data_IF_983628467641
#
_entry.id   IF_983628467641
#
_cell.length_a   1.000
_cell.length_b   1.000
_cell.length_c   1.000
_cell.angle_alpha   90.00
_cell.angle_beta   90.00
_cell.angle_gamma   90.00
#
_symmetry.space_group_name_H-M   'P 1'
#
loop_
_entity.id
_entity.type
_entity.pdbx_description
1 polymer ?
#
# COMPACT_ATOMS: atom_id res chain seq x y z
N UNK A 1 21.77 5.48 4.79
CA UNK A 1 20.38 6.10 5.08
C UNK A 1 19.23 7.15 4.06
N UNK A 2 18.73 7.06 4.78
CA UNK A 2 17.24 7.30 3.73
C UNK A 2 17.51 8.73 3.67
N UNK A 3 17.75 9.16 2.36
CA UNK A 3 18.07 10.41 2.20
C UNK A 3 16.66 11.27 1.64
N UNK A 4 15.87 10.09 0.84
CA UNK A 4 14.49 11.07 0.28
C UNK A 4 13.50 10.18 0.72
N UNK A 5 12.41 10.56 0.55
CA UNK A 5 10.92 10.00 0.50
C UNK A 5 10.11 10.95 -0.30
N UNK A 6 9.59 10.05 -1.24
CA UNK A 6 8.35 10.65 -2.30
C UNK A 6 7.17 11.26 -1.12
N UNK A 7 6.41 11.94 -1.69
CA UNK A 7 5.05 12.75 -1.17
C UNK A 7 3.89 11.33 -1.65
N UNK A 8 3.27 11.05 -1.01
CA UNK A 8 1.91 10.22 -1.18
C UNK A 8 0.80 11.08 -2.12
N UNK A 9 0.67 10.35 -3.23
CA UNK A 9 -0.41 10.36 -4.36
C UNK A 9 -1.74 10.09 -4.09
N UNK A 10 -2.73 10.63 -4.86
CA UNK A 10 -3.91 10.38 -4.24
C UNK A 10 -4.38 8.91 -4.10
N UNK A 11 -5.53 8.60 -3.74
CA UNK A 11 -5.72 6.70 -3.60
C UNK A 11 -4.48 5.81 -3.88
N UNK A 12 -3.25 6.13 -3.85
CA UNK A 12 -1.75 5.78 -3.83
C UNK A 12 -1.74 4.22 -3.16
N UNK A 13 -1.76 3.31 -3.66
CA UNK A 13 -1.21 1.80 -2.79
C UNK A 13 -0.18 1.92 -2.20
N UNK A 14 -0.27 1.37 -1.08
CA UNK A 14 1.24 1.45 -0.16
C UNK A 14 2.42 0.60 -0.72
N UNK A 15 1.98 -0.23 -1.36
CA UNK A 15 2.66 -1.05 -2.27
C UNK A 15 3.66 -0.39 -3.37
N UNK A 16 2.61 0.67 -4.04
CA UNK A 16 3.04 1.22 -5.24
C UNK A 16 3.78 2.43 -4.88
N UNK A 17 3.62 3.31 -3.53
CA UNK A 17 4.24 4.13 -2.93
C UNK A 17 5.62 3.44 -2.38
N UNK A 18 5.88 2.44 -1.86
CA UNK A 18 6.97 1.72 -1.82
C UNK A 18 8.18 1.24 -3.43
N UNK A 19 7.42 0.97 -4.28
CA UNK A 19 8.08 0.70 -5.45
C UNK A 19 8.35 2.19 -6.08
N UNK A 20 7.83 3.38 -5.87
CA UNK A 20 8.44 4.68 -6.35
C UNK A 20 9.66 4.61 -5.38
N UNK A 21 9.26 4.73 -3.98
CA UNK A 21 10.50 5.22 -3.38
C UNK A 21 11.90 4.55 -3.54
N UNK A 22 11.69 3.06 -4.03
CA UNK A 22 12.46 2.38 -4.90
C UNK A 22 13.57 3.20 -6.05
N UNK A 23 12.93 3.38 -6.91
CA UNK A 23 12.78 4.28 -8.27
C UNK A 23 13.94 5.41 -8.15
N UNK A 24 13.17 6.02 -7.22
CA UNK A 24 13.67 7.72 -6.64
C UNK A 24 14.83 7.43 -5.82
N UNK A 25 15.02 6.50 -4.97
CA UNK A 25 15.97 6.64 -3.56
C UNK A 25 17.12 6.42 -4.06
N UNK A 26 17.46 5.79 -5.62
CA UNK A 26 18.86 5.29 -5.91
C UNK A 26 19.22 3.74 -5.33
N UNK A 27 18.39 3.19 -4.77
CA UNK A 27 18.56 1.90 -4.40
C UNK A 27 19.34 0.75 -5.24
N UNK A 28 20.37 0.27 -5.49
CA UNK A 28 20.69 -0.60 -6.06
C UNK A 28 19.72 -1.91 -6.67
N UNK A 29 19.01 -2.26 -5.42
CA UNK A 29 18.59 -3.25 -5.54
C UNK A 29 16.98 -3.54 -4.55
N UNK A 30 16.18 -4.40 -5.28
CA UNK A 30 14.70 -4.77 -4.05
C UNK A 30 15.07 -4.93 -2.27
N UNK A 31 15.98 -5.64 -2.33
CA UNK A 31 16.51 -6.09 -1.06
C UNK A 31 17.17 -4.82 -0.22
N UNK A 32 17.89 -4.01 -1.19
CA UNK A 32 18.28 -2.61 -0.25
C UNK A 32 17.20 -2.04 0.38
N UNK A 33 16.22 -1.64 -0.53
CA UNK A 33 14.74 -1.29 -0.21
C UNK A 33 13.74 -2.17 1.07
N UNK A 34 14.01 -3.06 0.87
CA UNK A 34 13.47 -4.41 2.01
C UNK A 34 13.75 -3.89 3.07
N UNK A 35 15.10 -3.87 3.30
CA UNK A 35 16.13 -3.47 4.44
C UNK A 35 15.85 -1.96 5.06
N UNK A 36 15.46 -0.96 4.29
CA UNK A 36 15.24 0.47 4.70
C UNK A 36 13.74 0.38 5.08
N UNK A 37 12.97 -0.30 4.56
CA UNK A 37 11.22 0.14 4.49
C UNK A 37 10.75 -1.07 5.77
N UNK A 38 11.29 -2.50 5.98
CA UNK A 38 10.73 -3.13 6.73
C UNK A 38 11.85 -3.72 7.17
N UNK A 39 11.08 -4.23 9.15
CA UNK A 39 11.75 -4.91 9.73
C UNK A 39 12.57 -6.06 9.31
N UNK A 40 12.04 -6.33 8.32
CA UNK A 40 12.12 -8.28 8.21
C UNK A 40 12.07 -8.07 6.38
N UNK A 41 13.19 -8.91 5.82
CA UNK A 41 12.87 -8.90 4.54
C UNK A 41 11.62 -10.40 4.37
N UNK A 42 11.20 -9.80 2.88
CA UNK A 42 9.84 -11.05 2.85
C UNK A 42 10.27 -11.64 1.46
N UNK A 43 10.26 -12.50 1.24
CA UNK A 43 10.29 -12.72 -0.65
C UNK A 43 9.08 -12.49 -1.28
N UNK A 44 8.12 -11.69 -0.92
CA UNK A 44 7.15 -11.11 -1.77
C UNK A 44 6.62 -9.78 -0.89
N UNK A 45 6.14 -9.05 -1.35
CA UNK A 45 5.32 -7.59 -1.31
C UNK A 45 4.04 -7.94 -0.67
N UNK A 46 3.34 -7.70 0.25
CA UNK A 46 2.05 -7.48 0.27
C UNK A 46 1.30 -6.45 -0.03
N UNK A 47 0.24 -6.51 -1.02
CA UNK A 47 -0.16 -5.25 -1.53
C UNK A 47 -1.51 -4.90 -0.87
N UNK A 48 -1.81 -5.55 -0.02
CA UNK A 48 -2.79 -5.57 0.41
C UNK A 48 -2.78 -4.73 1.89
N UNK A 49 -1.36 -4.65 2.86
CA UNK A 49 -0.91 -4.18 3.94
C UNK A 49 -0.11 -3.83 3.87
N UNK A 50 0.89 -3.01 4.85
CA UNK A 50 1.93 -1.96 5.18
C UNK A 50 2.85 -3.21 5.49
N UNK A 51 2.62 -4.37 6.29
CA UNK A 51 3.51 -5.07 6.88
C UNK A 51 3.88 -4.47 8.64
N UNK A 52 5.53 -4.85 8.59
CA UNK A 52 6.32 -4.71 9.44
C UNK A 52 6.89 -3.46 9.24
N UNK A 53 6.89 -2.49 9.57
CA UNK A 53 7.75 -1.19 8.86
C UNK A 53 8.83 -0.88 9.81
N UNK A 54 10.43 -0.76 9.77
CA UNK A 54 11.15 -0.30 9.88
C UNK A 54 11.48 0.84 10.77
N UNK A 55 11.51 1.12 12.12
CA UNK A 55 11.46 2.18 13.01
C UNK A 55 11.85 3.46 12.25
N UNK A 56 12.84 3.61 11.85
CA UNK A 56 13.65 4.91 10.95
C UNK A 56 12.55 5.40 10.06
N UNK A 57 12.01 3.85 9.18
CA UNK A 57 11.36 4.39 7.93
C UNK A 57 10.28 5.05 8.42
N UNK A 58 9.33 4.46 9.36
CA UNK A 58 8.34 4.70 10.24
C UNK A 58 8.56 6.03 10.67
N UNK A 59 9.68 6.82 11.42
CA UNK A 59 9.64 7.79 12.01
C UNK A 59 9.76 8.68 10.61
N UNK A 60 10.26 8.63 9.63
CA UNK A 60 10.41 9.66 8.70
C UNK A 60 9.01 9.48 7.71
N UNK A 61 8.25 8.49 7.30
CA UNK A 61 7.12 8.80 6.70
C UNK A 61 5.77 9.36 7.45
N UNK A 62 5.70 9.37 8.76
CA UNK A 62 4.70 9.86 9.77
C UNK A 62 4.86 11.45 9.62
N UNK A 63 5.64 11.58 9.19
CA UNK A 63 6.18 13.43 9.33
C UNK A 63 5.94 13.98 7.99
N UNK A 64 5.55 12.74 6.94
CA UNK A 64 4.74 13.16 5.15
C UNK A 64 3.29 13.03 5.51
N UNK A 65 2.91 11.74 6.46
CA UNK A 65 1.61 11.84 6.24
C UNK A 65 1.09 10.80 7.55
N UNK A 66 -0.07 11.25 8.29
CA UNK A 66 -0.30 10.19 9.53
C UNK A 66 -0.17 8.93 9.69
N UNK A 67 0.13 8.18 10.24
CA UNK A 67 0.34 6.61 9.91
C UNK A 67 -1.09 5.73 10.23
N UNK A 68 -2.03 6.39 10.64
CA UNK A 68 -3.47 5.69 10.76
C UNK A 68 -4.16 6.38 8.97
N UNK A 69 -3.89 7.57 8.78
CA UNK A 69 -4.37 8.13 7.37
C UNK A 69 -3.61 7.01 6.00
N UNK A 70 -2.43 6.25 6.38
CA UNK A 70 -1.73 5.70 5.48
C UNK A 70 -2.44 4.59 5.47
N UNK A 71 -2.51 3.68 6.52
CA UNK A 71 -3.10 2.66 6.93
C UNK A 71 -4.96 2.86 6.33
N UNK A 72 -5.47 3.47 6.33
CA UNK A 72 -6.84 3.68 6.11
C UNK A 72 -6.93 3.85 4.54
N UNK A 73 -5.71 4.91 4.22
CA UNK A 73 -6.24 5.35 2.78
C UNK A 73 -5.31 4.98 1.46
N UNK A 74 -4.65 4.16 1.84
CA UNK A 74 -3.52 3.43 1.20
C UNK A 74 -3.22 1.84 1.24
N UNK A 75 -3.97 1.28 2.44
CA UNK A 75 -3.91 -0.44 1.92
C UNK A 75 -5.60 -0.39 1.82
N UNK A 76 -5.79 -1.52 1.75
CA UNK A 76 -7.07 -2.39 1.38
C UNK A 76 -7.64 -3.11 2.49
N UNK A 77 -7.14 -2.31 4.02
CA UNK A 77 -7.58 -2.86 5.24
C UNK A 77 -9.06 -2.34 5.29
N UNK A 78 -8.85 -0.95 5.00
CA UNK A 78 -11.02 -0.65 5.29
C UNK A 78 -11.78 -1.94 4.23
N UNK A 79 -11.63 -2.17 3.57
CA UNK A 79 -12.52 -3.23 2.31
C UNK A 79 -12.27 -4.48 3.22
N UNK A 80 -11.37 -5.04 3.39
CA UNK A 80 -11.44 -6.25 4.27
C UNK A 80 -12.41 -6.39 5.68
N UNK A 81 -12.03 -5.17 6.58
CA UNK A 81 -13.08 -4.77 7.37
C UNK A 81 -13.97 -4.50 7.48
N UNK A 82 -14.80 -3.69 6.75
CA UNK A 82 -16.19 -3.26 6.18
C UNK A 82 -16.98 -3.90 7.11
N UNK A 83 -17.45 -5.23 6.23
CA UNK A 83 -19.06 -6.01 7.13
C UNK A 83 -18.09 -6.23 8.77
N UNK A 84 -17.29 -6.34 8.98
CA UNK A 84 -16.59 -7.15 10.68
C UNK A 84 -17.14 -6.41 12.08
N UNK A 85 -17.25 -7.13 13.17
CA UNK A 85 -17.92 -6.03 14.10
C UNK A 85 -16.98 -5.25 14.70
N UNK A 86 -17.36 -4.20 15.18
CA UNK A 86 -16.77 -3.09 15.83
C UNK A 86 -15.90 -3.42 16.36
N UNK A 87 -15.80 -4.50 17.66
CA UNK A 87 -14.88 -5.36 18.61
C UNK A 87 -13.47 -5.81 17.08
N UNK A 88 -13.78 -6.21 16.57
CA UNK A 88 -12.77 -6.41 15.79
C UNK A 88 -12.07 -5.86 14.80
N UNK A 89 -13.14 -4.44 14.41
CA UNK A 89 -12.22 -3.48 14.01
C UNK A 89 -11.51 -3.05 14.39
N UNK A 90 -11.49 -2.77 15.76
CA UNK A 90 -10.74 -2.10 16.78
C UNK A 90 -9.25 -2.39 16.95
N UNK A 91 -9.84 -4.31 17.21
CA UNK A 91 -8.10 -4.52 17.58
C UNK A 91 -7.45 -4.85 16.55
N UNK A 92 -7.72 -5.00 15.06
CA UNK A 92 -6.99 -5.05 13.85
C UNK A 92 -6.70 -3.57 13.91
N UNK A 93 -6.97 -2.29 13.83
CA UNK A 93 -6.72 -1.24 13.64
C UNK A 93 -5.22 -1.27 14.89
N UNK A 94 -5.57 -1.45 15.71
CA UNK A 94 -4.37 -1.57 17.54
C UNK A 94 -3.43 -2.49 16.81
N UNK A 95 -3.72 -3.12 16.57
CA UNK A 95 -2.66 -4.10 15.87
C UNK A 95 -1.78 -3.75 14.48
N UNK A 96 -2.12 -3.07 13.92
CA UNK A 96 -1.67 -2.39 12.85
C UNK A 96 -1.27 -0.82 13.32
N UNK A 97 -1.55 -0.37 14.36
CA UNK A 97 -0.96 0.94 14.81
C UNK A 97 0.53 0.41 15.53
N UNK A 98 -0.12 -0.38 16.01
CA UNK A 98 1.58 -0.85 16.99
C UNK A 98 2.47 -1.84 16.18
N UNK A 99 2.20 -2.10 14.80
CA UNK A 99 3.42 -2.06 13.65
C UNK A 99 3.06 -3.97 13.98
N UNK A 100 2.09 -4.36 14.67
CA UNK A 100 2.03 -5.86 14.35
C UNK A 100 1.41 -6.21 13.14
N UNK A 101 2.03 -7.48 12.48
CA UNK A 101 1.94 -7.76 10.90
C UNK A 101 1.60 -9.23 11.04
N UNK A 102 0.76 -9.47 12.27
CA UNK A 102 0.02 -10.95 12.50
C UNK A 102 -1.12 -10.65 11.56
N UNK A 103 -1.54 -8.93 11.60
CA UNK A 103 -2.80 -9.13 11.08
C UNK A 103 -3.70 -9.64 9.96
N UNK A 104 -2.85 -10.34 9.03
CA UNK A 104 -3.29 -11.09 8.21
C UNK A 104 -4.24 -12.59 8.17
N UNK A 105 -3.39 -13.35 9.79
CA UNK A 105 -4.14 -14.40 10.23
C UNK A 105 -5.68 -14.43 10.29
N UNK A 106 -5.90 -13.22 11.37
CA UNK A 106 -6.92 -12.44 11.64
C UNK A 106 -8.19 -12.51 10.45
N UNK A 107 -7.69 -11.59 9.32
CA UNK A 107 -8.31 -11.66 8.12
C UNK A 107 -8.67 -12.50 7.22
N UNK A 108 -7.85 -13.65 7.31
CA UNK A 108 -8.27 -15.23 6.86
C UNK A 108 -7.95 -14.16 5.28
N UNK A 109 -6.98 -13.44 5.22
CA UNK A 109 -6.34 -12.62 3.63
C UNK A 109 -5.28 -14.27 3.37
N UNK A 110 -5.53 -15.02 3.00
CA UNK A 110 -4.46 -15.91 2.05
C UNK A 110 -3.61 -15.22 1.13
N UNK A 111 -2.39 -14.92 1.80
CA UNK A 111 -0.62 -14.80 0.95
C UNK A 111 -0.71 -15.42 -0.32
N UNK A 112 -1.63 -16.40 -0.56
CA UNK A 112 -1.86 -17.85 -1.74
C UNK A 112 -2.41 -16.82 -3.24
N UNK A 113 -2.49 -15.91 -3.06
CA UNK A 113 -3.40 -15.09 -4.46
C UNK A 113 -2.06 -14.65 -5.32
N UNK A 114 -1.74 -15.35 -6.60
CA UNK A 114 -1.41 -14.28 -7.17
C UNK A 114 -2.15 -12.98 -7.66
N UNK A 115 -2.15 -12.68 -7.00
CA UNK A 115 -2.99 -10.85 -6.93
C UNK A 115 -2.61 -10.15 -8.47
N UNK A 116 -2.92 -10.54 -9.70
CA UNK A 116 -2.78 -9.62 -10.63
C UNK A 116 -3.12 -7.97 -10.32
N UNK A 117 -2.17 -7.24 -10.18
CA UNK A 117 -2.82 -5.73 -9.81
C UNK A 117 -3.50 -5.29 -11.37
N UNK A 118 -4.60 -4.50 -11.17
CA UNK A 118 -5.45 -3.97 -11.81
C UNK A 118 -5.29 -2.35 -12.01
N UNK A 119 -5.81 -1.68 -13.55
CA UNK A 119 -5.29 -0.27 -13.60
C UNK A 119 -7.10 -0.02 -14.61
N UNK A 120 -6.85 1.37 -14.61
CA UNK A 120 -7.55 1.91 -15.70
C UNK A 120 -6.79 2.86 -16.90
N UNK A 121 -7.04 1.91 -17.93
CA UNK A 121 -5.99 2.64 -18.78
C UNK A 121 -6.17 4.53 -19.21
N UNK A 122 -7.27 5.08 -18.77
CA UNK A 122 -7.59 6.34 -18.64
C UNK A 122 -6.56 7.02 -17.48
N UNK A 123 -6.93 6.27 -16.29
CA UNK A 123 -6.11 7.03 -14.84
C UNK A 123 -4.57 6.80 -15.49
N UNK A 124 -4.12 6.49 -16.35
CA UNK A 124 -2.83 5.59 -16.56
C UNK A 124 -2.16 6.89 -17.43
N UNK A 125 -2.90 7.45 -18.19
CA UNK A 125 -2.72 8.61 -18.97
C UNK A 125 -3.29 9.81 -18.11
N UNK A 126 -4.19 9.83 -17.33
CA UNK A 126 -3.82 11.15 -16.82
C UNK A 126 -2.34 11.12 -15.63
N UNK A 127 -2.40 10.27 -15.01
CA UNK A 127 -1.22 10.15 -14.19
C UNK A 127 0.13 10.60 -14.91
N UNK A 128 0.19 9.60 -16.09
CA UNK A 128 1.72 10.25 -16.95
C UNK A 128 1.48 11.85 -17.25
N UNK A 129 0.29 12.41 -17.50
CA UNK A 129 0.36 14.02 -17.72
C UNK A 129 0.58 14.86 -16.58
N UNK A 130 -0.31 14.19 -15.55
CA UNK A 130 0.32 14.89 -13.98
C UNK A 130 1.21 15.20 -13.52
N UNK A 131 2.10 13.91 -13.14
CA UNK A 131 3.17 13.68 -12.66
C UNK A 131 4.27 12.73 -13.18
N UNK A 132 4.17 13.22 -14.68
CA UNK A 132 5.76 12.03 -15.15
C UNK A 132 5.32 10.99 -15.56
N UNK A 133 4.59 10.16 -14.40
CA UNK A 133 4.69 8.62 -14.33
C UNK A 133 3.16 8.04 -14.02
N UNK A 134 2.95 6.85 -13.99
CA UNK A 134 1.63 6.40 -13.51
C UNK A 134 1.72 5.53 -12.10
N UNK A 135 0.68 5.31 -11.36
CA UNK A 135 0.69 4.65 -10.18
C UNK A 135 -0.22 3.73 -9.95
N UNK A 136 -0.25 2.39 -8.97
CA UNK A 136 -1.00 1.87 -8.15
C UNK A 136 -2.39 2.79 -7.32
N UNK A 137 -3.87 2.69 -8.11
CA UNK A 137 -4.66 3.28 -7.38
C UNK A 137 -5.34 2.08 -6.76
N UNK A 138 -5.42 2.56 -5.49
CA UNK A 138 -5.43 1.52 -4.22
C UNK A 138 -7.61 0.93 -4.67
N UNK A 139 -8.23 1.77 -5.09
CA UNK A 139 -9.68 1.44 -5.35
C UNK A 139 -9.60 0.32 -6.29
N UNK A 140 -8.73 0.60 -7.37
CA UNK A 140 -8.65 -0.74 -8.47
C UNK A 140 -8.23 -2.06 -8.33
N UNK A 141 -7.70 -2.41 -7.13
CA UNK A 141 -7.02 -3.54 -6.62
C UNK A 141 -8.16 -3.96 -5.27
N UNK A 142 -9.30 -3.27 -4.90
CA UNK A 142 -10.21 -3.91 -4.34
C UNK A 142 -11.14 -5.07 -4.95
N UNK A 143 -11.18 -6.19 -4.66
CA UNK A 143 -11.47 -7.80 -5.83
C UNK A 143 -12.78 -7.67 -6.45
N UNK A 144 -13.65 -6.81 -6.14
CA UNK A 144 -15.02 -6.63 -6.90
C UNK A 144 -14.87 -5.96 -6.91
N UNK A 145 -14.43 -5.12 -7.53
CA UNK A 145 -14.12 -4.01 -8.48
C UNK A 145 -13.62 -3.88 -9.92
N UNK A 146 -14.04 -4.73 -11.07
CA UNK A 146 -13.79 -4.69 -12.27
C UNK A 146 -13.70 -3.42 -12.93
N UNK A 147 -14.45 -2.40 -12.86
CA UNK A 147 -14.62 -1.06 -13.26
C UNK A 147 -13.77 0.52 -12.71
N UNK A 148 -13.35 0.85 -13.75
CA UNK A 148 -13.08 2.31 -12.74
C UNK A 148 -14.18 3.15 -12.26
N UNK A 149 -14.21 3.51 -11.13
CA UNK A 149 -15.22 4.29 -10.74
C UNK A 149 -14.73 6.04 -11.13
N UNK A 150 -13.90 6.19 -11.89
CA UNK A 150 -13.98 7.62 -12.83
C UNK A 150 -13.90 7.70 -13.87
N UNK A 151 -13.84 6.52 -14.91
CA UNK A 151 -13.71 6.61 -16.08
C UNK A 151 -14.84 5.91 -16.66
N UNK A 152 -15.50 5.02 -15.80
CA UNK A 152 -16.43 3.47 -15.90
C UNK A 152 -16.02 2.84 -17.07
N UNK A 153 -14.59 2.92 -17.46
CA UNK A 153 -13.75 1.10 -18.01
C UNK A 153 -13.64 0.45 -17.04
N UNK A 154 -13.61 -0.44 -17.92
CA UNK A 154 -12.77 -1.89 -17.19
C UNK A 154 -11.48 -1.64 -17.13
N UNK A 155 -11.43 -2.61 -16.01
CA UNK A 155 -9.87 -2.30 -15.13
C UNK A 155 -9.38 -3.24 -16.20
N UNK A 156 -8.10 -3.61 -16.51
CA UNK A 156 -6.94 -4.50 -16.92
C UNK A 156 -5.80 -5.34 -16.48
#
# INVERSE_FOLDING_TARGET
>A
MITYLPDFLPDELFYSYVARYHRESGNVSLRQTQFQVYSKIRNYFDISFIGDINDNFYNLIKNKKDYKDIILGNTLLPFYIFFKKTSFKENVYKKMYNRNTKVEGDLRVGSKYNVKLKYCPLCVKEDKNKYGFSYWHRIHQIPIIDVCPLHFCNLV
#
